data_IF_673640468545
#
_entry.id   IF_673640468545
#
_cell.length_a   1.000
_cell.length_b   1.000
_cell.length_c   1.000
_cell.angle_alpha   90.00
_cell.angle_beta   90.00
_cell.angle_gamma   90.00
#
_symmetry.space_group_name_H-M   'P 1'
#
loop_
_entity.id
_entity.type
_entity.pdbx_description
1 polymer ?
#
# COMPACT_ATOMS: atom_id res chain seq x y z
N UNK A 1 -80.45 -52.87 14.32
CA UNK A 1 -78.82 -51.93 15.52
C UNK A 1 -77.89 -51.00 14.39
N UNK A 2 -78.12 -49.75 14.23
CA UNK A 2 -77.15 -48.58 13.72
C UNK A 2 -75.94 -49.01 13.72
N UNK A 3 -75.10 -49.28 12.85
CA UNK A 3 -73.46 -48.96 12.98
C UNK A 3 -72.98 -47.96 12.52
N UNK A 4 -72.41 -47.45 13.68
CA UNK A 4 -71.69 -45.89 13.41
C UNK A 4 -70.36 -46.03 13.23
N UNK A 5 -69.98 -45.63 11.67
CA UNK A 5 -68.44 -45.52 11.29
C UNK A 5 -68.37 -44.65 11.62
N UNK A 6 -67.41 -43.83 12.23
CA UNK A 6 -66.71 -42.87 12.66
C UNK A 6 -65.99 -42.81 11.40
N UNK A 7 -65.47 -41.70 10.86
CA UNK A 7 -65.02 -40.64 10.07
C UNK A 7 -63.83 -40.22 11.00
N UNK A 8 -62.33 -40.58 10.43
CA UNK A 8 -60.90 -39.99 10.66
C UNK A 8 -60.83 -38.64 10.15
N UNK A 9 -60.54 -37.87 10.92
CA UNK A 9 -60.03 -36.53 9.98
C UNK A 9 -58.59 -36.46 11.03
N UNK A 10 -57.25 -36.82 10.15
CA UNK A 10 -55.85 -36.64 10.70
C UNK A 10 -55.90 -35.24 9.59
N UNK A 11 -55.60 -34.21 10.76
CA UNK A 11 -54.71 -32.50 10.06
C UNK A 11 -53.77 -32.69 10.74
N UNK A 12 -52.85 -32.80 8.72
CA UNK A 12 -51.61 -32.78 8.79
C UNK A 12 -50.96 -31.46 9.16
N UNK A 13 -50.67 -30.71 10.04
CA UNK A 13 -49.21 -29.65 9.57
C UNK A 13 -48.23 -30.28 9.14
N UNK A 14 -48.10 -29.57 7.52
CA UNK A 14 -46.95 -29.57 6.76
C UNK A 14 -46.18 -27.80 7.48
N UNK A 15 -44.86 -28.13 8.29
CA UNK A 15 -43.63 -27.23 8.77
C UNK A 15 -42.88 -27.54 7.29
N UNK A 16 -43.47 -26.15 6.97
CA UNK A 16 -42.38 -26.20 5.44
C UNK A 16 -40.87 -25.54 5.86
N UNK A 17 -40.16 -26.11 5.60
CA UNK A 17 -38.62 -26.23 6.43
C UNK A 17 -38.10 -25.22 5.08
N UNK A 18 -37.78 -23.89 5.13
CA UNK A 18 -37.31 -23.03 4.09
C UNK A 18 -35.92 -23.29 4.63
N UNK A 19 -35.55 -24.09 4.26
CA UNK A 19 -33.88 -24.01 4.64
C UNK A 19 -33.12 -23.05 3.12
N UNK A 20 -33.59 -21.86 3.29
CA UNK A 20 -32.38 -20.72 2.64
C UNK A 20 -31.10 -21.18 3.07
N UNK A 21 -30.73 -21.52 2.10
CA UNK A 21 -28.95 -21.32 1.87
C UNK A 21 -28.70 -19.83 2.31
N UNK A 22 -28.00 -19.58 4.29
CA UNK A 22 -28.11 -18.00 4.11
C UNK A 22 -26.90 -18.16 3.83
N UNK A 23 -26.07 -18.03 2.67
CA UNK A 23 -24.80 -17.77 2.08
C UNK A 23 -24.19 -16.80 3.56
N UNK A 24 -23.49 -17.40 3.71
CA UNK A 24 -22.89 -15.89 4.81
C UNK A 24 -22.29 -15.06 3.79
N UNK A 25 -22.28 -13.97 3.64
CA UNK A 25 -21.84 -13.04 2.68
C UNK A 25 -20.27 -13.24 3.54
N UNK A 26 -19.31 -13.37 3.31
CA UNK A 26 -18.19 -13.18 3.45
C UNK A 26 -17.74 -11.52 3.40
N UNK A 27 -17.39 -11.40 4.73
CA UNK A 27 -17.18 -9.85 4.61
C UNK A 27 -16.48 -9.13 3.59
N UNK A 28 -17.06 -8.18 3.04
CA UNK A 28 -16.17 -8.04 1.55
C UNK A 28 -15.29 -7.50 2.00
N UNK A 29 -14.21 -8.39 1.66
CA UNK A 29 -12.55 -8.33 2.20
C UNK A 29 -12.27 -6.60 1.90
N UNK A 30 -11.25 -5.92 2.46
CA UNK A 30 -10.94 -4.55 2.17
C UNK A 30 -10.41 -5.00 0.56
N UNK A 31 -10.52 -4.09 -0.08
CA UNK A 31 -11.28 -3.75 -1.65
C UNK A 31 -9.41 -2.29 -2.21
N UNK A 32 -9.31 -1.86 -1.03
CA UNK A 32 -9.01 -0.65 -1.37
C UNK A 32 -7.18 -0.81 -1.14
N UNK A 33 -6.55 -0.36 -2.12
CA UNK A 33 -4.95 -0.56 -1.87
C UNK A 33 -4.35 0.80 -2.11
N UNK A 34 -3.23 1.46 -1.41
CA UNK A 34 -2.67 2.77 -1.23
C UNK A 34 -1.18 2.12 -1.49
N UNK A 35 -0.62 2.56 -2.44
CA UNK A 35 0.74 2.36 -3.22
C UNK A 35 1.88 3.54 -2.77
N UNK A 36 2.62 3.40 -1.75
CA UNK A 36 3.48 4.60 -1.43
C UNK A 36 5.34 4.10 -1.85
N UNK A 37 6.03 5.37 -2.83
CA UNK A 37 7.38 4.99 -3.36
C UNK A 37 8.34 5.36 -2.43
N UNK A 38 9.24 4.98 -2.81
CA UNK A 38 10.86 5.10 -1.95
C UNK A 38 11.31 6.49 -2.20
N UNK A 39 12.42 6.61 -1.33
CA UNK A 39 12.94 7.67 -2.04
C UNK A 39 13.84 7.52 -3.78
N UNK A 40 14.18 8.85 -4.27
CA UNK A 40 14.71 8.88 -5.81
C UNK A 40 13.74 8.07 -6.70
N UNK A 41 12.55 7.67 -6.33
CA UNK A 41 11.80 6.67 -7.72
C UNK A 41 10.23 7.81 -7.91
N UNK A 42 9.95 6.76 -8.65
CA UNK A 42 7.95 7.91 -8.66
C UNK A 42 7.27 6.08 -8.34
N UNK A 43 6.07 6.62 -8.19
CA UNK A 43 5.17 5.36 -8.55
C UNK A 43 4.76 4.72 -9.62
N UNK A 44 5.97 4.62 -11.06
CA UNK A 44 5.81 4.13 -11.92
C UNK A 44 6.76 2.52 -11.98
N UNK A 45 7.71 2.64 -10.25
CA UNK A 45 7.87 1.07 -10.19
C UNK A 45 6.92 0.36 -9.73
N UNK A 46 5.43 0.72 -9.41
CA UNK A 46 4.53 -0.18 -8.65
C UNK A 46 3.48 -0.75 -10.07
N UNK A 47 3.84 -0.17 -11.60
CA UNK A 47 3.16 -1.16 -12.49
C UNK A 47 2.66 -2.18 -12.39
N UNK A 48 3.63 -3.20 -12.11
CA UNK A 48 3.54 -3.99 -12.19
C UNK A 48 2.87 -4.85 -11.14
N UNK A 49 2.83 -4.67 -9.97
CA UNK A 49 2.16 -4.84 -8.91
C UNK A 49 0.62 -4.29 -9.08
N UNK A 50 0.20 -2.90 -9.32
CA UNK A 50 -0.88 -2.76 -9.74
C UNK A 50 -1.43 -3.49 -10.93
N UNK A 51 -0.73 -4.17 -11.58
CA UNK A 51 -1.46 -4.61 -13.16
C UNK A 51 -1.98 -6.46 -12.17
N UNK A 52 -1.27 -6.82 -11.28
CA UNK A 52 -1.61 -7.99 -10.73
C UNK A 52 -2.24 -7.96 -9.32
N UNK A 53 -2.90 -6.55 -8.78
CA UNK A 53 -3.51 -6.50 -7.93
C UNK A 53 -5.00 -6.08 -8.59
N UNK A 54 -5.01 -5.41 -9.22
CA UNK A 54 -6.38 -4.90 -10.38
C UNK A 54 -6.74 -5.95 -10.97
N UNK A 55 -5.75 -7.09 -11.56
CA UNK A 55 -6.27 -8.50 -12.12
C UNK A 55 -7.37 -9.16 -11.12
N UNK A 56 -6.66 -9.25 -9.46
CA UNK A 56 -7.34 -9.70 -8.24
C UNK A 56 -8.33 -9.14 -7.79
N UNK A 57 -8.87 -8.13 -8.26
CA UNK A 57 -10.19 -7.23 -8.58
C UNK A 57 -9.72 -6.44 -7.23
N UNK A 58 -8.36 -5.85 -6.43
CA UNK A 58 -8.68 -4.53 -5.92
C UNK A 58 -8.81 -3.17 -6.46
N UNK A 59 -9.09 -1.82 -5.82
CA UNK A 59 -8.68 -1.08 -6.45
C UNK A 59 -7.13 -0.45 -5.71
N UNK A 60 -6.86 -0.10 -7.05
CA UNK A 60 -5.22 0.26 -6.24
C UNK A 60 -4.92 2.05 -7.04
N UNK A 61 -4.97 2.78 -5.77
CA UNK A 61 -3.96 3.89 -5.89
C UNK A 61 -2.90 4.07 -5.51
N UNK A 62 -1.76 4.55 -6.67
CA UNK A 62 -0.56 4.56 -6.94
C UNK A 62 -0.59 6.24 -6.25
N UNK A 63 0.73 6.58 -5.38
CA UNK A 63 0.69 8.19 -4.88
C UNK A 63 2.03 8.34 -5.54
N UNK A 64 2.05 9.52 -6.25
CA UNK A 64 3.22 10.59 -6.57
C UNK A 64 3.41 11.72 -5.01
N UNK A 65 4.40 11.43 -4.43
CA UNK A 65 4.88 12.37 -3.73
C UNK A 65 6.05 13.13 -4.05
N UNK A 66 6.19 14.25 -4.02
CA UNK A 66 7.25 14.97 -4.39
C UNK A 66 8.24 15.10 -4.20
N UNK A 67 8.77 14.30 -2.51
CA UNK A 67 10.18 14.11 -2.33
C UNK A 67 11.06 15.27 -1.64
N UNK A 68 10.37 16.13 -1.71
CA UNK A 68 10.16 17.97 -1.30
C UNK A 68 10.85 17.93 0.24
N UNK A 69 9.85 17.39 1.06
CA UNK A 69 9.93 17.26 2.76
C UNK A 69 9.25 16.16 3.10
N UNK A 70 9.16 15.83 4.43
CA UNK A 70 8.70 14.42 4.89
C UNK A 70 6.97 15.27 5.11
N UNK A 71 6.67 15.97 5.73
CA UNK A 71 5.47 16.46 5.79
C UNK A 71 4.56 16.76 4.24
N UNK A 72 5.40 16.91 3.09
CA UNK A 72 4.96 17.37 1.96
C UNK A 72 4.42 15.87 0.95
N UNK A 73 5.31 14.99 2.22
CA UNK A 73 5.06 13.79 1.29
C UNK A 73 4.11 12.62 2.14
N UNK A 74 4.16 13.36 3.29
CA UNK A 74 2.89 12.75 4.10
C UNK A 74 1.44 13.15 3.71
N UNK A 75 1.53 14.65 3.34
CA UNK A 75 0.22 15.34 2.67
C UNK A 75 -0.32 14.89 1.45
N UNK A 76 1.13 14.40 0.54
CA UNK A 76 0.52 13.72 -0.33
C UNK A 76 -0.34 12.64 -0.46
N UNK A 77 0.10 11.75 0.36
CA UNK A 77 -0.16 10.40 0.69
C UNK A 77 -2.08 10.58 1.43
N UNK A 78 -2.12 11.46 2.22
CA UNK A 78 -3.45 11.87 3.13
C UNK A 78 -4.46 12.63 2.27
N UNK A 79 -4.13 13.38 0.53
CA UNK A 79 -5.02 13.60 -0.26
C UNK A 79 -5.64 12.32 -1.02
N UNK A 80 -4.22 11.40 -1.21
CA UNK A 80 -5.15 9.91 -1.49
C UNK A 80 -6.44 8.90 -0.78
N UNK A 81 -5.67 8.95 0.22
CA UNK A 81 -5.96 8.45 1.38
C UNK A 81 -7.44 9.20 1.27
N UNK A 82 -7.82 10.28 1.42
CA UNK A 82 -9.17 10.74 1.09
C UNK A 82 -9.91 11.28 -0.30
N UNK A 83 -9.69 10.32 -0.52
CA UNK A 83 -10.47 9.96 -2.27
C UNK A 83 -10.71 8.37 -2.69
N UNK A 84 -10.44 7.95 -1.31
CA UNK A 84 -10.58 6.10 -1.03
C UNK A 84 -12.02 6.29 -0.58
N UNK A 85 -12.94 5.36 -0.88
CA UNK A 85 -13.95 5.19 -0.71
C UNK A 85 -15.14 4.14 0.33
N UNK A 86 -14.10 3.96 1.31
CA UNK A 86 -13.72 2.50 2.13
C UNK A 86 -12.34 2.13 2.63
N UNK A 87 -12.58 1.28 3.43
CA UNK A 87 -11.01 1.06 3.98
C UNK A 87 -10.22 0.83 3.43
N UNK A 88 -8.78 0.77 3.52
CA UNK A 88 -7.83 0.59 3.04
C UNK A 88 -6.42 0.03 3.76
N UNK A 89 -5.64 -0.50 2.61
CA UNK A 89 -4.42 -0.77 2.95
C UNK A 89 -3.34 -0.41 2.53
N UNK A 90 -2.11 0.28 3.34
CA UNK A 90 -1.54 1.20 2.53
C UNK A 90 -0.30 0.33 2.96
N UNK A 91 0.66 0.76 1.77
CA UNK A 91 2.10 -0.17 1.63
C UNK A 91 3.00 0.91 1.23
N UNK A 92 3.84 0.68 2.19
CA UNK A 92 5.56 1.30 1.65
C UNK A 92 6.61 0.62 1.60
N UNK A 93 7.01 1.28 0.21
CA UNK A 93 8.62 0.69 -0.37
C UNK A 93 9.72 1.79 0.22
N UNK A 94 10.60 1.37 1.16
CA UNK A 94 11.68 2.05 1.55
C UNK A 94 11.37 2.95 2.33
N UNK A 95 12.02 4.55 1.98
CA UNK A 95 11.25 5.18 2.99
C UNK A 95 9.82 5.48 2.63
N UNK A 96 9.33 5.01 2.12
CA UNK A 96 7.60 5.38 1.58
C UNK A 96 7.29 4.44 3.41
N UNK A 97 7.88 3.43 3.66
CA UNK A 97 7.53 2.94 5.18
C UNK A 97 7.56 4.32 5.82
N UNK A 98 8.95 5.04 6.28
CA UNK A 98 8.57 6.44 7.18
C UNK A 98 7.16 7.51 7.05
N UNK A 99 6.91 7.43 5.51
CA UNK A 99 5.80 8.15 5.32
C UNK A 99 4.40 7.48 5.63
N UNK A 100 3.93 6.22 5.25
CA UNK A 100 3.34 5.30 6.12
C UNK A 100 2.75 5.39 7.29
N UNK A 101 4.11 5.07 8.33
CA UNK A 101 3.99 4.80 9.48
C UNK A 101 3.23 6.39 10.35
N UNK A 102 3.42 7.43 9.80
CA UNK A 102 2.36 8.78 9.92
C UNK A 102 1.21 9.01 9.52
N UNK A 103 1.18 8.63 8.12
CA UNK A 103 0.12 8.51 7.15
C UNK A 103 -0.83 7.59 7.40
N UNK A 104 -0.10 6.51 8.00
CA UNK A 104 -0.74 4.97 8.59
C UNK A 104 -2.39 5.53 10.16
N UNK A 105 -2.19 6.32 10.50
CA UNK A 105 -3.12 7.51 11.34
C UNK A 105 -4.22 7.47 10.73
N UNK A 106 -4.88 7.59 9.53
CA UNK A 106 -5.77 8.12 9.07
C UNK A 106 -6.84 6.58 8.91
N UNK A 107 -8.57 7.32 9.67
CA UNK A 107 -9.27 6.13 9.79
C UNK A 107 -9.67 5.20 8.68
N UNK A 108 -9.27 5.55 7.44
CA UNK A 108 -9.37 4.59 6.50
C UNK A 108 -8.53 3.45 6.56
N UNK A 109 -7.49 3.68 6.82
CA UNK A 109 -6.01 3.21 7.05
C UNK A 109 -6.53 1.50 7.90
N UNK A 110 -6.35 0.43 7.65
CA UNK A 110 -7.01 -0.58 8.49
C UNK A 110 -5.52 -1.37 8.79
N UNK A 111 -4.87 -1.51 7.67
CA UNK A 111 -3.11 -2.22 7.59
C UNK A 111 -2.21 -1.70 7.16
N UNK A 112 -0.89 -1.89 7.81
CA UNK A 112 0.03 -0.96 6.66
C UNK A 112 0.98 -2.34 6.23
N UNK A 113 1.72 -1.81 5.22
CA UNK A 113 2.44 -3.13 4.52
C UNK A 113 4.14 -2.36 4.57
N UNK A 114 4.63 -3.01 5.00
CA UNK A 114 6.38 -2.41 4.60
C UNK A 114 7.11 -3.47 4.18
N UNK A 115 7.36 -2.71 3.08
CA UNK A 115 8.22 -4.10 1.82
C UNK A 115 9.97 -3.15 2.39
N UNK A 116 10.88 -3.67 2.74
CA UNK A 116 12.34 -3.21 2.50
C UNK A 116 12.05 -1.91 3.21
N UNK A 117 11.22 -1.73 4.05
CA UNK A 117 10.94 0.07 4.06
C UNK A 117 11.22 0.61 5.43
N UNK A 118 11.84 1.62 5.90
CA UNK A 118 11.80 2.24 6.95
C UNK A 118 10.78 2.28 8.23
N UNK A 119 10.36 1.70 8.94
CA UNK A 119 9.54 1.73 9.96
C UNK A 119 9.92 2.05 11.30
N UNK A 120 10.05 3.37 11.56
CA UNK A 120 10.87 4.53 12.90
C UNK A 120 9.65 3.82 13.72
N UNK A 121 9.77 3.51 15.12
CA UNK A 121 9.33 4.11 16.48
C UNK A 121 8.77 5.11 16.78
N UNK A 122 7.61 5.41 17.53
CA UNK A 122 7.58 6.60 18.23
C UNK A 122 8.79 7.18 18.70
N UNK A 123 9.11 8.66 18.21
CA UNK A 123 10.68 9.60 18.87
C UNK A 123 11.48 9.21 18.19
N UNK A 124 11.68 7.94 17.07
CA UNK A 124 12.67 7.70 16.14
C UNK A 124 12.38 8.47 14.97
N UNK A 125 13.56 8.87 14.04
CA UNK A 125 13.44 9.61 13.07
C UNK A 125 14.24 9.20 11.52
N UNK A 126 14.11 8.92 10.48
CA UNK A 126 15.01 8.30 9.21
C UNK A 126 16.37 8.90 9.53
N UNK A 127 16.58 10.65 9.90
CA UNK A 127 18.31 10.96 10.33
C UNK A 127 18.90 10.43 10.62
N UNK A 128 18.20 9.82 11.96
CA UNK A 128 18.93 9.58 13.25
C UNK A 128 19.08 7.82 13.03
N UNK A 129 18.14 6.99 12.43
CA UNK A 129 18.37 5.71 12.14
C UNK A 129 19.08 5.68 10.66
N UNK A 130 19.31 6.43 9.86
CA UNK A 130 20.37 6.12 9.07
C UNK A 130 21.29 6.42 9.64
N UNK A 131 22.21 6.89 10.21
CA UNK A 131 23.39 6.78 11.09
C UNK A 131 23.38 5.70 11.88
N UNK A 132 22.50 4.80 12.22
CA UNK A 132 22.85 3.83 13.00
C UNK A 132 22.95 2.65 11.82
N UNK A 133 21.98 2.93 10.43
CA UNK A 133 21.76 1.84 9.68
C UNK A 133 22.44 2.55 8.26
N UNK A 134 23.55 2.90 7.83
CA UNK A 134 23.49 3.42 6.92
C UNK A 134 23.06 2.77 5.58
N UNK A 135 22.56 3.02 4.08
CA UNK A 135 22.41 2.53 3.08
C UNK A 135 23.43 2.02 2.28
N UNK A 136 23.03 0.50 1.99
CA UNK A 136 23.83 -0.43 0.92
C UNK A 136 24.17 0.51 -0.46
N UNK A 137 23.46 1.51 -0.93
CA UNK A 137 23.70 1.98 -2.19
C UNK A 137 24.82 3.07 -2.08
N UNK A 138 26.10 3.06 -2.76
CA UNK A 138 27.69 3.50 -2.92
C UNK A 138 27.34 5.13 -3.87
N UNK A 139 26.51 4.95 -4.84
CA UNK A 139 26.50 6.04 -5.67
C UNK A 139 25.78 7.14 -5.58
N UNK A 140 25.58 7.59 -4.12
CA UNK A 140 24.59 8.73 -4.13
C UNK A 140 25.39 9.85 -4.33
N UNK A 141 24.57 11.04 -5.02
CA UNK A 141 25.32 12.78 -5.36
C UNK A 141 24.53 13.26 -4.49
N UNK A 142 25.00 14.61 -3.72
CA UNK A 142 25.03 15.58 -2.87
C UNK A 142 24.49 16.46 -4.35
N UNK A 143 23.54 17.03 -4.08
CA UNK A 143 22.87 18.01 -4.85
C UNK A 143 23.24 19.55 -4.43
N UNK A 144 24.16 20.76 -4.91
CA UNK A 144 24.32 21.59 -4.56
C UNK A 144 23.36 22.63 -3.86
N UNK A 145 21.79 22.17 -4.22
CA UNK A 145 20.59 22.94 -3.77
C UNK A 145 19.90 22.01 -2.88
N UNK A 146 20.50 21.00 -2.58
CA UNK A 146 19.92 20.20 -1.55
C UNK A 146 19.18 18.90 -1.67
N UNK A 147 19.16 18.45 -3.19
CA UNK A 147 18.44 17.48 -3.79
C UNK A 147 19.21 16.21 -3.89
N UNK A 148 19.50 15.19 -3.60
CA UNK A 148 20.41 14.32 -4.00
C UNK A 148 19.84 13.06 -5.02
N UNK A 149 20.63 12.88 -5.23
CA UNK A 149 20.43 11.73 -6.61
C UNK A 149 21.26 10.74 -6.67
N UNK A 150 20.77 9.10 -6.94
CA UNK A 150 21.78 8.74 -7.98
C UNK A 150 22.34 8.32 -8.52
N UNK A 151 24.00 8.16 -8.94
CA UNK A 151 24.92 8.35 -10.25
C UNK A 151 23.97 7.40 -11.10
N UNK A 152 22.91 8.15 -12.73
CA UNK A 152 22.61 7.27 -13.20
C UNK A 152 23.58 6.01 -14.16
N UNK A 153 24.84 6.49 -13.84
CA UNK A 153 25.46 5.28 -14.69
C UNK A 153 26.02 3.72 -13.96
N UNK A 154 25.85 4.35 -12.33
CA UNK A 154 25.97 3.43 -11.08
C UNK A 154 24.85 2.66 -10.58
N UNK A 155 23.36 3.40 -10.90
CA UNK A 155 22.16 2.94 -10.59
C UNK A 155 21.56 1.86 -10.99
N UNK A 156 21.60 1.04 -12.20
CA UNK A 156 21.48 -0.17 -12.14
C UNK A 156 22.46 -1.55 -11.70
N UNK A 157 23.31 -1.04 -11.12
CA UNK A 157 23.92 -2.01 -10.20
C UNK A 157 23.95 -2.02 -8.71
N UNK A 158 23.92 -0.49 -8.85
CA UNK A 158 23.80 -0.06 -6.88
C UNK A 158 22.59 -0.05 -6.27
N UNK A 159 21.29 0.33 -6.78
CA UNK A 159 19.98 0.78 -6.68
C UNK A 159 19.11 -0.12 -7.10
N UNK A 160 18.94 -0.76 -8.38
CA UNK A 160 18.06 -1.43 -9.13
C UNK A 160 18.80 -2.96 -9.84
N UNK A 161 19.41 -3.52 -8.80
CA UNK A 161 20.23 -4.44 -9.60
C UNK A 161 19.61 -5.78 -10.13
N UNK A 162 18.31 -5.99 -9.71
CA UNK A 162 17.49 -7.19 -10.22
C UNK A 162 16.51 -6.88 -10.79
N UNK A 163 16.40 -5.41 -11.54
CA UNK A 163 15.51 -4.81 -12.48
C UNK A 163 16.38 -5.11 -13.85
N UNK A 164 15.27 -5.76 -14.94
CA UNK A 164 16.05 -5.92 -16.75
C UNK A 164 16.67 -4.16 -16.49
N UNK A 165 18.18 -4.56 -17.23
CA UNK A 165 19.28 -3.25 -17.20
C UNK A 165 18.24 -2.10 -18.15
N UNK A 166 17.57 -2.58 -19.30
CA UNK A 166 16.89 -1.21 -19.80
C UNK A 166 16.14 -0.74 -19.38
N UNK A 167 15.20 -1.04 -17.95
CA UNK A 167 14.14 -0.76 -17.59
C UNK A 167 15.01 -0.02 -16.13
N UNK A 168 15.95 -0.71 -15.23
CA UNK A 168 16.69 -0.03 -14.39
C UNK A 168 17.54 1.52 -15.35
N UNK A 169 18.24 1.80 -16.65
CA UNK A 169 18.65 2.62 -17.05
C UNK A 169 17.51 3.23 -17.43
N UNK A 170 16.37 3.31 -17.39
CA UNK A 170 15.14 4.46 -17.91
C UNK A 170 15.06 4.58 -16.23
N UNK A 171 14.44 4.15 -15.53
CA UNK A 171 14.41 4.54 -13.99
C UNK A 171 15.46 5.39 -13.61
N UNK A 172 16.70 5.30 -14.23
CA UNK A 172 17.59 6.05 -13.83
C UNK A 172 17.28 7.37 -14.09
N UNK A 173 16.89 7.61 -15.32
CA UNK A 173 16.79 8.74 -15.99
C UNK A 173 15.94 9.40 -15.79
N UNK A 174 14.83 8.52 -15.16
CA UNK A 174 13.45 9.22 -14.74
C UNK A 174 13.45 9.49 -13.48
N UNK A 175 14.75 8.99 -12.73
CA UNK A 175 14.77 9.20 -11.05
C UNK A 175 14.38 10.76 -10.42
N UNK A 176 13.55 10.83 -9.69
CA UNK A 176 13.54 12.06 -9.03
C UNK A 176 14.43 12.75 -7.91
N UNK A 177 14.88 13.62 -7.58
CA UNK A 177 15.82 13.98 -6.88
C UNK A 177 14.91 14.05 -5.56
N UNK A 178 16.10 13.46 -4.62
CA UNK A 178 15.26 14.02 -2.87
C UNK A 178 15.65 14.68 -2.07
N UNK A 179 15.22 15.62 -1.60
CA UNK A 179 15.52 16.65 -0.90
C UNK A 179 16.05 16.13 0.54
N UNK A 180 16.98 16.59 1.04
CA UNK A 180 17.84 16.40 2.58
C UNK A 180 16.85 16.71 3.34
N UNK A 181 15.68 17.33 3.54
CA UNK A 181 14.62 17.97 4.14
C UNK A 181 13.33 16.44 4.49
N UNK A 182 13.92 15.80 3.41
CA UNK A 182 12.45 14.69 3.00
C UNK A 182 12.61 13.72 4.44
N UNK A 183 14.40 13.66 4.97
CA UNK A 183 14.45 12.73 5.54
C UNK A 183 14.83 13.46 6.85
N UNK A 184 14.17 14.26 7.33
CA UNK A 184 13.92 15.08 8.57
C UNK A 184 12.66 15.71 9.09
N UNK A 185 12.46 15.04 10.08
CA UNK A 185 10.70 14.68 11.09
C UNK A 185 10.75 15.22 11.63
#
# INVERSE_FOLDING_TARGET
MRKLTFGLVMLALTTIFNTGLVRAQQPAGIKNIVLVHGAFVDGSGWKSVYDILVKDGYHVSVVQHPLTSFDGDVSAVKRVLALQNGPCILVGHSYGGAIITVAGNDEHVQGLVYIAAHAPADGENEAANGKLYPSAYKSLKKGADGFDYIDPASFPADFAADVPLKEAKFIANSQMPVADSAFMQ
#
